data_IF_053054657901
#
_entry.id   IF_053054657901
#
_cell.length_a   1.000
_cell.length_b   1.000
_cell.length_c   1.000
_cell.angle_alpha   90.00
_cell.angle_beta   90.00
_cell.angle_gamma   90.00
#
_symmetry.space_group_name_H-M   'P 1'
#
loop_
_entity.id
_entity.type
_entity.pdbx_description
1 polymer ?
#
# COMPACT_ATOMS: atom_id res chain seq x y z
N UNK A 1 -21.74 -9.30 5.89
CA UNK A 1 -22.47 -10.58 6.15
C UNK A 1 -20.91 -11.94 5.84
N UNK A 2 -20.38 -12.84 6.44
CA UNK A 2 -19.42 -13.48 6.35
C UNK A 2 -19.49 -14.34 4.88
N UNK A 3 -18.54 -14.45 4.18
CA UNK A 3 -19.12 -14.98 2.67
C UNK A 3 -17.71 -15.81 2.65
N UNK A 4 -18.17 -17.34 3.35
CA UNK A 4 -17.00 -18.21 3.38
C UNK A 4 -16.66 -18.59 1.78
N UNK A 5 -17.32 -18.77 0.89
CA UNK A 5 -17.15 -18.83 -0.22
C UNK A 5 -16.16 -18.57 -0.36
N UNK A 6 -16.53 -17.00 -0.74
CA UNK A 6 -15.62 -15.79 -1.61
C UNK A 6 -14.42 -15.81 -0.93
N UNK A 7 -14.35 -15.96 0.43
CA UNK A 7 -13.08 -16.27 0.99
C UNK A 7 -12.04 -17.92 0.82
N UNK A 8 -12.84 -18.65 0.65
CA UNK A 8 -12.14 -19.70 0.32
C UNK A 8 -11.53 -19.37 -1.06
N UNK A 9 -12.54 -19.05 -1.91
CA UNK A 9 -12.32 -18.90 -3.73
C UNK A 9 -10.37 -17.79 -3.75
N UNK A 10 -10.62 -16.60 -2.66
CA UNK A 10 -9.61 -15.79 -2.83
C UNK A 10 -8.27 -16.21 -2.05
N UNK A 11 -8.48 -17.46 -1.34
CA UNK A 11 -7.30 -17.99 -0.32
C UNK A 11 -7.00 -18.70 -1.83
N UNK A 12 -7.61 -19.73 -1.82
CA UNK A 12 -6.70 -20.49 -3.29
C UNK A 12 -6.07 -19.52 -4.42
N UNK A 13 -6.77 -18.65 -4.96
CA UNK A 13 -5.84 -17.55 -6.33
C UNK A 13 -4.66 -17.26 -5.67
N UNK A 14 -4.61 -16.29 -4.48
CA UNK A 14 -3.40 -16.35 -3.62
C UNK A 14 -2.47 -17.26 -3.47
N UNK A 15 -2.88 -18.45 -2.97
CA UNK A 15 -1.80 -19.55 -3.13
C UNK A 15 -1.40 -20.13 -4.35
N UNK A 16 -2.51 -20.33 -5.46
CA UNK A 16 -1.55 -20.27 -6.93
C UNK A 16 -0.83 -18.96 -7.18
N UNK A 17 -0.98 -17.94 -6.93
CA UNK A 17 0.02 -17.17 -7.24
C UNK A 17 1.43 -16.97 -6.35
N UNK A 18 1.62 -17.53 -5.15
CA UNK A 18 2.47 -17.66 -4.12
C UNK A 18 3.01 -19.22 -4.52
N UNK A 19 2.61 -19.80 -5.10
CA UNK A 19 2.96 -21.00 -5.71
C UNK A 19 3.44 -20.97 -7.14
N UNK A 20 3.54 -19.96 -7.56
CA UNK A 20 4.01 -19.30 -9.12
C UNK A 20 3.51 -19.85 -10.09
N UNK A 21 2.29 -19.97 -10.16
CA UNK A 21 1.09 -20.71 -10.88
C UNK A 21 0.37 -19.73 -12.06
N UNK A 22 0.55 -18.84 -10.82
CA UNK A 22 0.00 -17.23 -12.09
C UNK A 22 0.75 -16.29 -12.20
N UNK A 23 0.91 -15.44 -12.78
CA UNK A 23 1.35 -14.42 -12.98
C UNK A 23 0.77 -12.86 -12.69
N UNK A 24 1.67 -12.09 -12.52
CA UNK A 24 0.73 -10.87 -11.82
C UNK A 24 -0.50 -10.21 -12.29
N UNK A 25 -0.26 -10.36 -13.53
CA UNK A 25 -1.51 -9.60 -14.52
C UNK A 25 -2.47 -10.71 -14.33
N UNK A 26 -2.52 -12.22 -14.27
CA UNK A 26 -3.26 -12.87 -13.72
C UNK A 26 -3.84 -13.07 -12.91
N UNK A 27 -3.22 -12.43 -11.93
CA UNK A 27 -3.04 -12.16 -10.29
C UNK A 27 -4.15 -11.30 -10.28
N UNK A 28 -3.88 -10.38 -10.96
CA UNK A 28 -4.79 -8.81 -10.86
C UNK A 28 -6.46 -8.96 -11.55
N UNK A 29 -6.36 -9.53 -12.39
CA UNK A 29 -7.33 -10.30 -13.20
C UNK A 29 -8.53 -11.22 -12.24
N UNK A 30 -8.00 -11.60 -11.92
CA UNK A 30 -8.67 -12.83 -11.19
C UNK A 30 -9.18 -12.22 -9.40
N UNK A 31 -8.64 -11.03 -9.30
CA UNK A 31 -8.54 -10.33 -8.01
C UNK A 31 -9.66 -9.66 -8.10
N UNK A 32 -10.30 -9.13 -9.76
CA UNK A 32 -10.64 -7.99 -9.50
C UNK A 32 -12.53 -8.25 -9.02
N UNK A 33 -12.98 -9.13 -8.76
CA UNK A 33 -14.37 -9.99 -8.63
C UNK A 33 -14.49 -9.72 -6.88
N UNK A 34 -13.58 -9.40 -6.73
CA UNK A 34 -13.18 -9.43 -5.19
C UNK A 34 -13.49 -8.11 -4.74
N UNK A 35 -12.99 -7.28 -5.61
CA UNK A 35 -13.00 -5.64 -4.59
C UNK A 35 -14.41 -5.24 -4.40
N UNK A 36 -15.31 -6.01 -4.76
CA UNK A 36 -16.70 -5.28 -4.40
C UNK A 36 -17.60 -6.21 -3.56
N UNK A 37 -16.86 -7.16 -3.10
CA UNK A 37 -17.50 -8.26 -2.80
C UNK A 37 -18.22 -8.12 -1.31
N UNK A 38 -19.21 -8.41 -0.77
CA UNK A 38 -20.18 -7.82 0.22
C UNK A 38 -19.82 -8.17 2.02
N UNK A 39 -18.31 -9.12 1.64
CA UNK A 39 -17.46 -9.44 3.03
C UNK A 39 -16.77 -8.32 2.79
N UNK A 40 -16.52 -7.58 4.13
CA UNK A 40 -15.56 -6.26 4.40
C UNK A 40 -14.31 -7.01 4.52
N UNK A 41 -13.57 -7.96 4.72
CA UNK A 41 -12.40 -8.84 4.49
C UNK A 41 -12.29 -9.14 3.30
N UNK A 42 -13.01 -9.60 2.48
CA UNK A 42 -12.61 -10.15 1.06
C UNK A 42 -12.58 -8.89 0.20
N UNK A 43 -12.91 -7.87 0.42
CA UNK A 43 -12.93 -6.76 0.11
C UNK A 43 -11.27 -5.70 0.71
N UNK A 44 -10.81 -5.89 1.84
CA UNK A 44 -9.49 -5.37 2.45
C UNK A 44 -8.57 -6.17 1.95
N UNK A 45 -8.42 -7.25 2.13
CA UNK A 45 -7.41 -8.52 1.41
C UNK A 45 -7.26 -8.05 0.06
N UNK A 46 -8.28 -7.95 -0.91
CA UNK A 46 -7.83 -7.88 -2.10
C UNK A 46 -7.16 -6.71 -2.40
N UNK A 47 -8.19 -5.74 -1.37
CA UNK A 47 -6.76 -4.38 -1.96
C UNK A 47 -5.79 -4.22 -1.23
N UNK A 48 -5.79 -5.00 0.03
CA UNK A 48 -4.16 -5.17 -0.04
C UNK A 48 -2.80 -5.78 -0.59
N UNK A 49 -4.06 -7.04 -0.90
CA UNK A 49 -2.82 -7.89 -2.25
C UNK A 49 -2.88 -6.98 -3.42
N UNK A 50 -3.65 -5.49 -3.76
CA UNK A 50 -3.33 -4.98 -5.16
C UNK A 50 -2.01 -4.12 -5.08
N UNK A 51 -1.33 -3.66 -3.73
CA UNK A 51 -0.05 -3.19 -3.05
C UNK A 51 1.09 -4.15 -3.29
N UNK A 52 1.18 -5.43 -3.55
CA UNK A 52 1.98 -6.49 -3.20
C UNK A 52 2.51 -7.11 -4.62
N UNK A 53 2.37 -6.37 -5.96
CA UNK A 53 2.49 -6.76 -7.04
C UNK A 53 2.98 -5.47 -7.57
N UNK A 54 3.82 -5.65 -8.97
CA UNK A 54 3.98 -4.28 -9.78
C UNK A 54 3.08 -4.58 -11.10
N UNK A 55 2.01 -3.51 -11.45
CA UNK A 55 0.99 -3.12 -12.69
C UNK A 55 1.73 -2.99 -13.84
N UNK A 56 2.97 -3.10 -13.67
CA UNK A 56 3.69 -1.92 -14.86
C UNK A 56 4.97 -3.31 -15.66
N UNK A 57 4.94 -4.50 -14.87
CA UNK A 57 5.49 -5.47 -15.51
C UNK A 57 5.01 -7.09 -15.03
N UNK A 58 4.71 -7.99 -16.39
CA UNK A 58 4.38 -9.22 -15.99
C UNK A 58 5.18 -10.28 -15.32
N UNK A 59 5.20 -10.51 -13.82
CA UNK A 59 6.38 -11.27 -13.47
C UNK A 59 5.42 -12.13 -11.97
N UNK A 60 6.31 -13.25 -11.63
CA UNK A 60 5.77 -14.00 -10.87
C UNK A 60 6.09 -13.84 -9.37
N UNK A 61 5.21 -14.51 -8.77
CA UNK A 61 5.36 -13.78 -6.70
C UNK A 61 7.30 -13.03 -6.62
N UNK A 62 7.27 -12.03 -6.14
CA UNK A 62 8.57 -11.48 -5.71
C UNK A 62 8.31 -10.88 -4.33
N UNK A 63 8.34 -11.51 -3.42
CA UNK A 63 8.27 -10.73 -1.71
C UNK A 63 9.70 -11.14 -1.26
N UNK A 64 9.85 -10.02 -0.25
CA UNK A 64 10.80 -10.46 0.87
C UNK A 64 9.96 -10.75 1.90
N UNK A 65 10.82 -11.67 3.00
CA UNK A 65 9.99 -12.50 3.77
C UNK A 65 9.37 -12.06 5.00
N UNK A 66 9.46 -10.59 5.50
CA UNK A 66 8.63 -9.63 5.75
C UNK A 66 6.88 -9.66 4.92
N UNK A 67 6.97 -9.62 3.51
CA UNK A 67 5.77 -9.09 2.79
C UNK A 67 5.45 -10.64 2.76
N UNK A 68 6.03 -11.88 2.37
CA UNK A 68 5.27 -13.77 2.72
C UNK A 68 4.68 -13.76 3.69
N UNK A 69 5.41 -13.41 4.93
CA UNK A 69 4.63 -13.56 6.17
C UNK A 69 3.24 -12.78 6.33
N UNK A 70 3.26 -11.11 5.93
CA UNK A 70 2.08 -10.77 5.71
C UNK A 70 0.92 -10.97 5.08
N UNK A 71 1.43 -11.44 3.93
CA UNK A 71 0.52 -12.65 2.99
C UNK A 71 0.08 -13.76 3.52
N UNK A 72 0.58 -14.61 4.31
CA UNK A 72 0.45 -15.56 4.84
C UNK A 72 -0.81 -15.47 6.38
N UNK A 73 -0.17 -14.58 6.92
CA UNK A 73 -1.34 -13.27 7.90
C UNK A 73 -2.75 -13.15 7.64
N UNK A 74 -2.36 -12.72 6.28
CA UNK A 74 -3.87 -12.35 5.24
C UNK A 74 -4.73 -13.58 4.90
N UNK A 75 -3.59 -14.50 4.46
CA UNK A 75 -4.54 -16.03 4.40
C UNK A 75 -5.36 -17.05 5.97
N UNK A 76 -4.56 -16.38 6.64
CA UNK A 76 -5.08 -16.88 8.16
C UNK A 76 -6.07 -16.43 8.44
N UNK A 77 -6.27 -14.80 8.48
CA UNK A 77 -7.62 -13.75 8.37
C UNK A 77 -8.54 -14.39 7.43
N UNK A 78 -8.50 -14.83 6.35
CA UNK A 78 -9.29 -15.41 5.23
C UNK A 78 -10.06 -17.10 6.23
N UNK A 79 -8.93 -17.65 6.60
CA UNK A 79 -9.75 -19.19 6.73
C UNK A 79 -10.05 -18.91 8.45
N UNK A 80 -9.78 -17.86 9.62
CA UNK A 80 -10.42 -18.33 10.52
C UNK A 80 -11.59 -17.54 11.11
N UNK A 81 -12.27 -16.95 10.57
CA UNK A 81 -13.67 -16.74 10.57
C UNK A 81 -13.64 -15.12 10.67
N UNK A 82 -12.10 -14.72 11.15
CA UNK A 82 -12.27 -12.94 11.51
C UNK A 82 -12.51 -12.15 10.73
N UNK A 83 -13.32 -10.92 11.61
CA UNK A 83 -13.59 -9.59 10.36
C UNK A 83 -12.73 -8.63 9.99
N UNK A 84 -12.07 -8.02 9.10
CA UNK A 84 -11.33 -7.11 8.75
C UNK A 84 -12.33 -5.81 8.81
N UNK A 85 -11.99 -4.61 9.87
CA UNK A 85 -12.95 -3.44 8.79
C UNK A 85 -11.65 -2.56 8.45
N UNK A 86 -12.03 -1.55 7.59
CA UNK A 86 -10.75 -0.70 6.92
C UNK A 86 -11.75 0.34 7.31
N UNK A 87 -10.54 1.59 7.51
CA UNK A 87 -11.63 3.05 7.55
C UNK A 87 -10.53 3.56 7.03
N UNK A 88 -10.94 4.95 6.49
CA UNK A 88 -9.79 5.51 5.82
C UNK A 88 -10.03 6.74 6.73
N UNK A 89 -8.46 7.54 7.73
CA UNK A 89 -8.63 8.65 8.44
C UNK A 89 -7.77 10.03 7.86
N UNK A 90 -8.33 10.62 7.72
CA UNK A 90 -8.10 11.63 7.34
C UNK A 90 -7.03 12.57 7.89
N UNK A 91 -5.45 13.36 8.17
CA UNK A 91 -4.76 13.94 8.93
C UNK A 91 -4.37 14.52 8.38
N UNK A 92 -4.67 15.77 8.73
CA UNK A 92 -4.02 17.04 8.75
C UNK A 92 -2.76 17.12 9.52
N UNK A 93 -1.31 17.72 8.48
CA UNK A 93 -0.55 17.88 9.04
C UNK A 93 0.09 19.51 8.92
N UNK A 94 1.14 19.90 9.71
CA UNK A 94 1.63 21.37 9.64
C UNK A 94 2.64 21.12 8.18
N UNK A 95 2.89 20.24 7.24
CA UNK A 95 3.61 20.36 5.80
C UNK A 95 2.45 20.95 4.92
N UNK A 96 1.11 20.48 4.94
CA UNK A 96 0.12 21.32 3.83
C UNK A 96 -0.35 22.66 4.11
N UNK A 97 0.27 23.29 5.07
CA UNK A 97 0.11 24.62 4.97
C UNK A 97 1.39 25.23 4.27
N UNK A 98 2.37 24.27 5.02
CA UNK A 98 3.97 25.11 4.28
C UNK A 98 3.60 24.70 2.56
N UNK A 99 2.58 23.71 2.24
CA UNK A 99 2.88 23.38 0.51
C UNK A 99 2.02 24.12 0.00
N UNK A 100 0.64 24.93 1.06
CA UNK A 100 0.06 25.59 0.21
C UNK A 100 0.47 27.48 0.22
N UNK A 101 1.63 27.17 1.32
CA UNK A 101 2.20 29.03 1.10
C UNK A 101 2.89 28.61 -0.28
N UNK A 102 3.86 27.85 -0.54
CA UNK A 102 5.00 27.71 -1.54
C UNK A 102 3.79 27.39 -2.82
N UNK A 103 2.67 27.14 -2.82
CA UNK A 103 2.28 26.88 -3.76
C UNK A 103 1.27 28.64 -4.22
N UNK A 104 1.00 29.13 -3.42
CA UNK A 104 0.84 30.71 -3.91
C UNK A 104 1.57 31.79 -4.35
N UNK A 105 2.96 31.56 -3.91
CA UNK A 105 3.87 32.11 -4.15
C UNK A 105 4.05 31.90 -5.67
N UNK A 106 4.04 30.60 -5.65
CA UNK A 106 4.66 30.25 -7.58
C UNK A 106 3.23 30.80 -8.37
N UNK A 107 1.90 30.76 -7.75
CA UNK A 107 0.54 31.31 -8.47
C UNK A 107 1.27 32.59 -8.58
N UNK A 108 1.60 33.51 -7.55
CA UNK A 108 1.71 34.82 -7.62
C UNK A 108 3.01 35.27 -8.74
N UNK A 109 4.39 34.32 -8.68
CA UNK A 109 5.13 34.79 -9.45
C UNK A 109 4.46 34.51 -10.88
N UNK A 110 3.87 33.00 -11.36
CA UNK A 110 3.21 33.41 -12.92
C UNK A 110 2.28 34.66 -13.08
N UNK A 111 1.03 34.66 -12.17
CA UNK A 111 0.69 36.25 -12.18
C UNK A 111 1.50 37.24 -12.76
N UNK A 112 2.59 37.51 -12.29
CA UNK A 112 3.17 38.94 -12.07
C UNK A 112 4.29 38.89 -13.58
N UNK A 113 4.68 37.86 -13.40
CA UNK A 113 5.71 37.13 -14.95
C UNK A 113 4.88 36.96 -15.89
N UNK A 114 4.20 36.79 -16.14
CA UNK A 114 3.25 36.05 -17.27
C UNK A 114 3.30 34.48 -17.25
N UNK A 115 2.55 33.74 -18.11
CA UNK A 115 2.93 32.48 -18.41
C UNK A 115 4.10 32.37 -19.71
N UNK A 116 5.15 31.84 -19.41
CA UNK A 116 5.98 31.48 -20.67
C UNK A 116 7.52 30.74 -20.07
N UNK A 117 8.39 29.95 -21.24
CA UNK A 117 9.30 28.70 -20.42
C UNK A 117 10.09 29.64 -19.61
N UNK A 118 10.68 31.07 -19.44
CA UNK A 118 11.03 31.64 -18.27
C UNK A 118 10.63 31.58 -17.27
N UNK A 119 9.07 31.07 -16.68
CA UNK A 119 8.77 30.51 -15.23
C UNK A 119 9.61 29.35 -14.88
N UNK A 120 10.14 28.20 -15.84
CA UNK A 120 10.79 27.22 -15.14
C UNK A 120 11.77 27.17 -14.54
N UNK A 121 13.05 28.09 -14.74
CA UNK A 121 14.01 28.26 -13.98
C UNK A 121 13.55 28.96 -12.82
N UNK A 122 12.39 29.57 -12.79
CA UNK A 122 12.37 30.42 -10.94
C UNK A 122 11.31 29.55 -10.66
N UNK A 123 10.67 28.75 -11.18
CA UNK A 123 9.78 27.73 -10.12
C UNK A 123 10.81 26.31 -9.86
N UNK A 124 12.12 26.29 -10.41
CA UNK A 124 13.01 25.16 -9.93
C UNK A 124 13.24 25.16 -8.41
N UNK A 125 13.43 26.33 -7.53
CA UNK A 125 13.60 26.38 -6.23
C UNK A 125 12.65 26.10 -5.53
N UNK A 126 11.09 26.07 -6.20
CA UNK A 126 10.02 25.39 -5.72
C UNK A 126 9.68 23.70 -5.42
N UNK A 127 9.96 23.78 -6.57
CA UNK A 127 10.18 22.07 -6.97
C UNK A 127 11.27 21.72 -5.83
N UNK A 128 12.47 21.98 -5.29
CA UNK A 128 13.74 21.19 -4.87
C UNK A 128 12.91 21.53 -3.02
N UNK A 129 12.42 22.72 -2.58
CA UNK A 129 11.56 22.97 -1.27
C UNK A 129 10.46 22.23 -1.11
N UNK A 130 9.61 21.78 -2.09
CA UNK A 130 8.29 20.71 -2.06
C UNK A 130 9.01 18.84 -1.92
N UNK A 131 10.15 18.69 -2.33
CA UNK A 131 10.50 17.17 -1.93
C UNK A 131 11.03 17.37 -0.51
N UNK A 132 12.08 18.52 -0.41
CA UNK A 132 12.19 18.54 1.02
C UNK A 132 11.29 18.55 1.94
N UNK A 133 10.07 19.24 1.91
CA UNK A 133 8.52 18.93 2.54
C UNK A 133 8.47 17.91 2.78
N UNK A 134 8.27 16.82 1.66
CA UNK A 134 7.49 15.46 1.35
C UNK A 134 8.89 14.26 1.99
N UNK A 135 9.89 14.82 2.47
CA UNK A 135 10.93 14.18 3.58
C UNK A 135 10.14 14.34 4.62
N UNK A 136 10.76 15.36 5.04
CA UNK A 136 10.07 15.58 6.67
C UNK A 136 8.88 15.21 7.31
N UNK A 137 8.28 14.89 5.74
CA UNK A 137 7.12 13.60 6.08
C UNK A 137 7.36 12.78 6.84
N UNK A 138 8.40 11.91 6.69
CA UNK A 138 8.22 9.63 7.02
C UNK A 138 8.56 9.98 8.32
N UNK A 139 9.64 10.44 8.97
CA UNK A 139 10.35 10.53 9.92
C UNK A 139 9.10 10.48 11.72
N UNK A 140 7.70 10.94 11.61
CA UNK A 140 6.53 11.19 12.45
C UNK A 140 5.69 9.60 12.87
N UNK A 141 5.61 8.59 11.28
CA UNK A 141 5.20 7.55 11.53
C UNK A 141 6.31 6.31 11.34
N UNK A 142 7.34 6.22 12.71
CA UNK A 142 8.03 5.30 13.00
C UNK A 142 6.85 3.96 13.14
N UNK A 143 6.39 2.95 12.38
CA UNK A 143 5.89 1.88 12.54
C UNK A 143 6.19 1.27 13.97
N UNK A 144 5.67 0.82 14.69
CA UNK A 144 5.59 0.15 15.62
C UNK A 144 6.62 -1.22 15.37
N UNK A 145 7.72 -1.53 16.25
CA UNK A 145 8.72 -2.81 15.51
C UNK A 145 8.15 -3.80 15.71
N UNK A 146 7.02 -4.11 16.05
CA UNK A 146 6.09 -5.33 15.98
C UNK A 146 5.30 -5.32 15.18
N UNK A 147 5.07 -3.88 14.54
CA UNK A 147 3.44 -4.06 13.54
C UNK A 147 4.12 -4.78 12.52
N UNK A 148 5.10 -4.72 11.56
CA UNK A 148 5.88 -5.54 10.99
C UNK A 148 5.33 -7.24 11.37
N UNK A 149 5.25 -7.64 12.10
CA UNK A 149 5.55 -8.84 12.26
C UNK A 149 3.78 -9.18 12.77
N UNK A 150 2.86 -8.61 13.56
CA UNK A 150 1.52 -8.60 13.89
C UNK A 150 0.30 -8.02 12.18
N UNK A 151 0.85 -7.47 12.04
CA UNK A 151 -0.09 -6.87 10.68
C UNK A 151 -1.01 -7.77 10.28
N UNK A 152 -2.23 -7.94 9.71
CA UNK A 152 -2.99 -7.02 10.52
C UNK A 152 -3.78 -7.12 11.46
N UNK A 153 -3.23 -8.09 12.78
CA UNK A 153 -3.61 -8.21 13.91
C UNK A 153 -2.65 -7.12 14.76
N UNK A 154 -3.53 -6.77 15.86
CA UNK A 154 -2.70 -5.56 16.51
C UNK A 154 -1.95 -6.58 17.87
N UNK A 155 -2.18 -7.42 17.82
CA UNK A 155 -1.14 -8.31 18.76
C UNK A 155 -0.64 -10.08 18.56
N UNK A 156 0.12 -10.48 18.95
CA UNK A 156 0.69 -11.96 19.32
C UNK A 156 -0.76 -12.83 19.58
N UNK A 157 -1.88 -11.99 21.11
CA UNK A 157 -2.49 -12.80 21.02
C UNK A 157 -3.47 -12.84 20.11
N UNK A 158 -3.89 -12.09 19.88
CA UNK A 158 -4.96 -12.33 18.19
C UNK A 158 -4.64 -12.81 17.48
N UNK A 159 -3.26 -12.90 16.85
CA UNK A 159 -2.88 -14.17 15.75
C UNK A 159 -2.63 -15.36 16.27
N UNK A 160 -2.54 -15.99 17.43
CA UNK A 160 -2.58 -16.91 18.14
C UNK A 160 -4.11 -17.79 18.29
N UNK A 161 -4.89 -16.89 18.35
CA UNK A 161 -6.42 -16.99 18.64
C UNK A 161 -6.90 -16.82 17.55
N UNK A 162 -6.58 -16.46 15.82
CA UNK A 162 -7.04 -16.57 14.85
C UNK A 162 -6.42 -17.92 14.18
N UNK A 163 -5.34 -18.23 14.56
CA UNK A 163 -4.24 -19.68 14.09
C UNK A 163 -5.30 -21.18 14.57
N UNK A 164 -6.02 -20.67 15.99
CA UNK A 164 -6.57 -21.68 16.97
C UNK A 164 -7.89 -21.75 16.06
N UNK A 165 -8.45 -21.49 15.59
CA UNK A 165 -10.08 -21.27 14.73
C UNK A 165 -9.69 -21.47 13.81
N UNK A 166 -8.85 -21.24 12.97
CA UNK A 166 -8.53 -21.40 11.32
C UNK A 166 -7.94 -23.38 11.59
N UNK A 167 -8.96 -24.53 11.87
CA UNK A 167 -8.28 -25.77 11.61
C UNK A 167 -7.69 -26.29 10.79
N UNK A 168 -7.99 -25.92 9.01
CA UNK A 168 -6.68 -26.40 8.19
C UNK A 168 -5.73 -25.38 7.80
N UNK A 169 -5.19 -24.21 8.93
CA UNK A 169 -4.32 -23.16 7.92
C UNK A 169 -3.13 -24.14 8.38
N UNK A 170 -2.44 -23.68 7.29
CA UNK A 170 -0.73 -23.79 7.52
C UNK A 170 -0.07 -23.25 6.82
N UNK A 171 1.22 -22.20 7.86
CA UNK A 171 1.67 -21.76 7.06
C UNK A 171 2.85 -22.39 6.51
N UNK A 172 2.85 -21.51 5.14
CA UNK A 172 4.28 -21.91 4.06
C UNK A 172 5.66 -21.14 4.66
N UNK A 173 6.56 -22.34 4.11
CA UNK A 173 7.70 -21.51 4.22
C UNK A 173 8.16 -20.73 3.54
N UNK A 174 8.89 -19.63 3.94
CA UNK A 174 9.23 -18.83 2.90
C UNK A 174 10.42 -19.50 1.80
N UNK A 175 10.18 -19.74 0.75
CA UNK A 175 10.96 -20.12 -0.38
C UNK A 175 12.62 -19.47 -0.40
N UNK A 176 13.68 -20.16 -0.21
CA UNK A 176 14.90 -19.36 -0.43
C UNK A 176 15.15 -18.94 -1.78
N UNK A 177 14.48 -19.23 -2.93
CA UNK A 177 14.77 -18.59 -4.46
C UNK A 177 14.50 -17.44 -4.58
N UNK A 178 12.79 -16.76 -3.99
CA UNK A 178 12.19 -15.73 -3.99
C UNK A 178 13.18 -14.54 -3.02
N UNK A 179 14.10 -14.79 -1.94
CA UNK A 179 15.04 -13.87 -1.19
C UNK A 179 16.43 -13.17 -2.45
N UNK A 180 16.43 -13.76 -4.05
CA UNK A 180 17.01 -12.97 -4.99
C UNK A 180 16.49 -12.57 -6.17
N UNK A 181 14.97 -12.71 -6.28
CA UNK A 181 14.25 -12.42 -7.46
C UNK A 181 13.70 -10.96 -7.09
N UNK A 182 14.41 -10.31 -8.07
CA UNK A 182 13.77 -8.64 -8.87
C UNK A 182 13.13 -8.64 -9.54
N UNK A 183 12.03 -7.74 -10.03
CA UNK A 183 11.54 -7.54 -10.94
C UNK A 183 11.98 -6.68 -11.75
N UNK A 184 13.13 -5.81 -11.54
CA UNK A 184 13.83 -4.70 -12.36
C UNK A 184 15.20 -4.71 -11.69
N UNK A 185 16.00 -4.39 -12.50
CA UNK A 185 17.39 -4.16 -12.16
C UNK A 185 17.48 -2.70 -11.27
N UNK A 186 18.05 -2.49 -10.00
CA UNK A 186 18.45 -1.53 -9.20
C UNK A 186 19.05 -0.35 -10.55
N UNK A 187 19.65 -0.33 -11.30
CA UNK A 187 20.10 0.27 -12.13
C UNK A 187 18.94 1.20 -12.67
N UNK A 188 18.19 0.49 -13.42
CA UNK A 188 16.75 0.97 -14.69
C UNK A 188 16.29 1.39 -13.13
N UNK A 189 15.69 1.24 -11.62
CA UNK A 189 15.12 1.78 -10.78
C UNK A 189 15.53 2.90 -10.69
N UNK A 190 16.99 3.06 -10.72
CA UNK A 190 17.34 4.31 -10.07
C UNK A 190 17.56 5.40 -11.33
N UNK A 191 16.92 5.21 -12.67
CA UNK A 191 16.99 5.94 -13.85
C UNK A 191 15.63 6.39 -13.75
N UNK A 192 14.53 5.64 -13.19
CA UNK A 192 13.34 5.66 -12.99
C UNK A 192 13.16 7.10 -11.87
N UNK A 193 13.77 7.11 -10.99
CA UNK A 193 13.67 7.77 -9.63
C UNK A 193 14.35 9.27 -9.62
N UNK A 194 15.18 9.17 -10.52
CA UNK A 194 16.22 10.40 -11.10
C UNK A 194 15.05 11.40 -12.34
N UNK A 195 14.44 10.54 -13.18
CA UNK A 195 13.45 11.05 -13.99
C UNK A 195 12.20 11.84 -13.20
N UNK A 196 11.57 11.06 -12.72
CA UNK A 196 11.28 11.09 -11.50
C UNK A 196 11.09 12.63 -10.63
N UNK A 197 12.27 12.98 -9.91
CA UNK A 197 12.50 13.92 -9.06
C UNK A 197 12.60 15.19 -10.23
N UNK A 198 13.48 14.83 -11.58
CA UNK A 198 13.49 15.78 -12.59
C UNK A 198 12.26 15.90 -12.85
N UNK A 199 11.06 15.73 -12.92
CA UNK A 199 9.83 16.20 -13.44
C UNK A 199 9.19 17.09 -12.34
N UNK A 200 9.48 16.11 -11.17
CA UNK A 200 8.88 17.02 -9.90
C UNK A 200 9.45 18.42 -9.41
N UNK A 201 10.89 18.69 -10.16
CA UNK A 201 11.46 19.88 -10.20
C UNK A 201 10.48 20.99 -10.99
N UNK A 202 11.14 19.88 -12.06
CA UNK A 202 10.24 21.50 -13.38
C UNK A 202 9.39 21.48 -13.41
N UNK A 203 8.05 20.69 -12.33
CA UNK A 203 6.61 21.16 -12.68
C UNK A 203 6.24 21.31 -11.49
N UNK A 204 6.73 21.85 -10.05
CA UNK A 204 6.29 22.15 -8.96
C UNK A 204 5.53 21.99 -8.26
N UNK A 205 4.06 22.72 -9.34
CA UNK A 205 3.41 22.89 -8.62
C UNK A 205 1.89 21.81 -8.82
N UNK A 206 2.48 21.06 -9.52
CA UNK A 206 1.27 19.51 -9.66
C UNK A 206 1.70 19.00 -7.93
N UNK A 207 3.08 18.25 -7.74
CA UNK A 207 3.58 17.83 -6.33
C UNK A 207 3.06 19.17 -5.23
N UNK A 208 3.37 20.28 -5.19
CA UNK A 208 2.45 21.23 -4.07
C UNK A 208 1.21 20.91 -4.20
N UNK A 209 0.47 20.94 -5.10
CA UNK A 209 -1.32 20.73 -5.02
C UNK A 209 -1.78 19.61 -4.12
N UNK A 210 -0.78 18.22 -4.55
CA UNK A 210 -1.15 17.10 -4.04
C UNK A 210 -0.43 16.79 -2.96
N UNK A 211 0.36 17.65 -2.11
CA UNK A 211 0.44 18.12 -0.77
C UNK A 211 0.33 18.95 -0.26
N UNK A 212 -0.95 19.63 -0.53
CA UNK A 212 -2.16 20.45 -0.34
C UNK A 212 -3.10 19.19 0.61
N UNK A 213 -2.77 18.35 -0.27
CA UNK A 213 -4.20 17.28 0.42
C UNK A 213 -4.10 16.87 1.70
N UNK A 214 -5.36 16.43 2.58
CA UNK A 214 -4.83 15.68 3.59
C UNK A 214 -4.47 14.03 3.45
N UNK A 215 -3.17 13.71 4.37
CA UNK A 215 -2.84 12.34 4.25
C UNK A 215 -3.80 11.53 4.79
N UNK A 216 -4.51 10.41 3.59
CA UNK A 216 -5.00 9.33 4.26
C UNK A 216 -4.17 8.33 4.84
N UNK A 217 -4.76 7.71 5.77
CA UNK A 217 -4.51 6.56 6.87
C UNK A 217 -5.16 5.66 6.80
N UNK A 218 -4.98 4.35 6.34
CA UNK A 218 -6.17 3.17 6.42
C UNK A 218 -5.68 2.86 7.60
N UNK A 219 -6.58 2.66 8.61
CA UNK A 219 -6.79 2.28 9.74
C UNK A 219 -7.81 0.44 9.73
N UNK A 220 -6.94 -0.57 10.22
CA UNK A 220 -7.27 -1.61 10.18
C UNK A 220 -7.70 -2.34 11.95
N UNK A 221 -9.15 -2.50 12.11
CA UNK A 221 -9.51 -3.30 13.01
C UNK A 221 -9.88 -4.77 12.33
N UNK A 222 -9.29 -5.47 13.33
CA UNK A 222 -9.63 -6.94 13.25
C UNK A 222 -10.72 -7.45 14.50
N UNK A 223 -12.13 -8.04 14.01
CA UNK A 223 -12.74 -8.11 15.11
C UNK A 223 -13.01 -10.12 14.93
N UNK A 224 -13.32 -10.41 16.04
CA UNK A 224 -13.58 -11.94 16.01
C UNK A 224 -14.56 -12.48 16.05
N UNK A 225 -14.76 -13.31 14.87
CA UNK A 225 -16.24 -13.74 14.55
C UNK A 225 -17.11 -14.09 15.79
N UNK A 226 -18.75 -12.89 15.67
CA UNK A 226 -19.38 -12.64 16.67
C UNK A 226 -19.96 -14.16 16.78
N UNK A 227 -19.86 -14.97 17.62
CA UNK A 227 -20.56 -15.97 18.33
C UNK A 227 -22.37 -15.49 17.80
N UNK A 228 -22.49 -15.82 16.58
CA UNK A 228 -23.77 -16.44 16.93
C UNK A 228 -24.43 -16.41 18.48
N UNK A 229 -25.37 -15.39 18.23
CA UNK A 229 -26.56 -14.85 19.97
C UNK A 229 -27.24 -16.16 18.97
N UNK A 230 -27.54 -16.79 19.88
CA UNK A 230 -28.50 -18.09 19.80
C UNK A 230 -30.06 -16.95 20.37
#
# INVERSE_FOLDING_TARGET
MVDFEARRTLAEVIRQYLNEELTAFQFDDLLQPFYENADSTVQAVSKSLWYLYDDCDDHLVVADKPTWDYVQRLLLLLESGWQMDVWIVRQWSVRQFVAGFLLLCCIGIAYQVGMGWHLIPLLMPFGVLSIIVSQLGSSQDRPDPFEKYTTPFRSISELERAYRSARNFRKSRYPKHLAYREIRNKFISGIYLFKFYLLWVLFPVIPLMLQCLPRTSCKTSILPASLPTQ
#
